data_IF_463922462487
#
_entry.id   IF_463922462487
#
_cell.length_a   1.000
_cell.length_b   1.000
_cell.length_c   1.000
_cell.angle_alpha   90.00
_cell.angle_beta   90.00
_cell.angle_gamma   90.00
#
_symmetry.space_group_name_H-M   'P 1'
#
loop_
_entity.id
_entity.type
_entity.pdbx_description
1 polymer ?
#
# COMPACT_ATOMS: atom_id res chain seq x y z
N UNK A 1 -69.41 -21.78 -8.59
CA UNK A 1 -67.90 -22.05 -8.85
C UNK A 1 -67.05 -20.19 -9.13
N UNK A 2 -66.56 -20.14 -7.33
CA UNK A 2 -65.45 -19.28 -7.33
C UNK A 2 -65.09 -19.71 -7.11
N UNK A 3 -63.52 -19.91 -7.53
CA UNK A 3 -62.40 -20.48 -7.39
C UNK A 3 -61.49 -20.06 -8.58
N UNK A 4 -61.05 -19.29 -8.91
CA UNK A 4 -59.86 -18.57 -9.75
C UNK A 4 -60.06 -17.40 -9.90
N UNK A 5 -59.74 -16.04 -8.74
CA UNK A 5 -59.35 -14.91 -9.06
C UNK A 5 -57.69 -15.48 -8.73
N UNK A 6 -57.00 -15.58 -9.54
CA UNK A 6 -55.24 -16.06 -9.67
C UNK A 6 -55.01 -14.37 -9.16
N UNK A 7 -54.27 -14.93 -8.23
CA UNK A 7 -52.92 -13.39 -7.49
C UNK A 7 -52.15 -13.38 -8.58
N UNK A 8 -52.06 -13.26 -9.72
CA UNK A 8 -51.27 -12.77 -10.00
C UNK A 8 -50.82 -11.12 -10.01
N UNK A 9 -50.29 -10.82 -9.31
CA UNK A 9 -49.90 -9.40 -8.89
C UNK A 9 -48.67 -9.62 -8.63
N UNK A 10 -47.50 -8.65 -9.42
CA UNK A 10 -46.57 -8.26 -9.66
C UNK A 10 -45.24 -8.31 -9.08
N UNK A 11 -44.66 -8.95 -10.48
CA UNK A 11 -43.14 -9.41 -10.58
C UNK A 11 -43.31 -7.15 -10.86
N UNK A 12 -42.59 -6.41 -9.94
CA UNK A 12 -42.49 -4.91 -10.54
C UNK A 12 -41.35 -4.99 -9.21
N UNK A 13 -40.27 -4.79 -9.33
CA UNK A 13 -39.10 -4.80 -8.85
C UNK A 13 -39.06 -3.14 -7.62
N UNK A 14 -39.76 -3.31 -6.75
CA UNK A 14 -40.21 -2.67 -6.32
C UNK A 14 -39.69 -2.93 -4.32
N UNK A 15 -38.27 -3.20 -3.92
CA UNK A 15 -38.38 -3.60 -2.89
C UNK A 15 -38.68 -3.59 -1.22
N UNK A 16 -39.47 -4.47 -1.09
CA UNK A 16 -40.65 -4.81 -0.05
C UNK A 16 -40.62 -3.74 1.35
N UNK A 17 -40.70 -2.93 1.59
CA UNK A 17 -40.89 -1.74 2.73
C UNK A 17 -40.16 -2.33 3.55
N UNK A 18 -40.28 -3.67 4.28
CA UNK A 18 -39.89 -4.46 5.40
C UNK A 18 -38.46 -5.23 5.13
N UNK A 19 -38.09 -5.39 3.43
CA UNK A 19 -36.78 -5.48 3.53
C UNK A 19 -35.73 -4.17 3.59
N UNK A 20 -36.33 -3.09 3.12
CA UNK A 20 -36.02 -1.63 3.04
C UNK A 20 -35.18 -1.42 4.52
N UNK A 21 -36.50 -1.62 5.47
CA UNK A 21 -36.47 -1.46 6.81
C UNK A 21 -35.31 -2.67 7.72
N UNK A 22 -35.52 -4.00 7.25
CA UNK A 22 -34.20 -4.88 7.63
C UNK A 22 -32.98 -4.62 7.68
N UNK A 23 -32.87 -4.02 6.40
CA UNK A 23 -31.49 -3.60 5.49
C UNK A 23 -30.69 -2.14 6.62
N UNK A 24 -31.86 -1.09 6.52
CA UNK A 24 -31.34 -0.03 7.30
C UNK A 24 -31.24 -0.71 8.89
N UNK A 25 -31.89 -1.03 9.67
CA UNK A 25 -31.62 -1.79 10.81
C UNK A 25 -29.95 -2.69 11.07
N UNK A 26 -29.63 -3.54 10.13
CA UNK A 26 -28.93 -4.50 10.21
C UNK A 26 -27.68 -3.50 9.80
N UNK A 27 -27.60 -2.53 9.11
CA UNK A 27 -26.60 -1.30 8.91
C UNK A 27 -26.57 -0.65 10.33
N UNK A 28 -27.32 -0.11 11.19
CA UNK A 28 -27.56 0.28 12.35
C UNK A 28 -26.66 -0.27 13.40
N UNK A 29 -27.32 -1.39 13.02
CA UNK A 29 -26.70 -2.82 14.28
C UNK A 29 -24.90 -2.86 14.21
N UNK A 30 -24.80 -2.99 12.82
CA UNK A 30 -23.21 -3.23 12.64
C UNK A 30 -22.79 -1.49 12.84
N UNK A 31 -23.01 -0.67 12.75
CA UNK A 31 -22.46 0.64 13.17
C UNK A 31 -22.31 0.96 14.74
N UNK A 32 -23.35 0.10 14.99
CA UNK A 32 -23.47 0.21 16.79
C UNK A 32 -22.30 -0.74 17.30
N UNK A 33 -22.17 -2.42 16.55
CA UNK A 33 -21.39 -3.10 17.38
C UNK A 33 -20.22 -3.31 16.98
N UNK A 34 -19.80 -2.45 15.67
CA UNK A 34 -18.42 -1.91 15.48
C UNK A 34 -17.95 -0.84 16.37
N UNK A 35 -18.92 -0.30 16.92
CA UNK A 35 -18.07 1.51 17.69
C UNK A 35 -18.14 2.23 17.23
N UNK A 36 -18.34 2.23 15.71
CA UNK A 36 -18.36 3.59 15.01
C UNK A 36 -19.37 3.97 15.12
N UNK A 37 -20.43 4.24 16.11
CA UNK A 37 -21.20 5.28 16.43
C UNK A 37 -21.19 6.02 17.38
N UNK A 38 -20.48 4.76 18.58
CA UNK A 38 -19.49 5.75 19.38
C UNK A 38 -18.43 6.54 19.64
N UNK A 39 -17.66 6.27 18.76
CA UNK A 39 -16.50 6.75 18.43
C UNK A 39 -16.75 8.00 17.91
N UNK A 40 -17.53 8.13 16.53
CA UNK A 40 -18.27 9.42 16.09
C UNK A 40 -18.67 10.57 17.38
N UNK A 41 -19.70 10.11 17.64
CA UNK A 41 -20.51 10.64 19.11
C UNK A 41 -19.57 11.31 19.92
N UNK A 42 -18.08 10.53 20.14
CA UNK A 42 -17.39 11.20 21.45
C UNK A 42 -16.31 11.89 20.85
N UNK A 43 -16.02 12.07 19.09
CA UNK A 43 -15.78 13.06 18.67
C UNK A 43 -16.56 14.37 18.22
N UNK A 44 -17.79 14.33 17.85
CA UNK A 44 -18.76 15.34 17.97
C UNK A 44 -18.63 16.19 19.42
N UNK A 45 -18.57 15.38 20.55
CA UNK A 45 -19.08 15.68 21.40
C UNK A 45 -17.82 16.24 22.18
N UNK A 46 -16.10 16.16 21.97
CA UNK A 46 -14.88 16.65 22.00
C UNK A 46 -15.10 18.00 20.87
N UNK A 47 -15.41 17.87 20.09
CA UNK A 47 -15.75 19.01 19.01
C UNK A 47 -16.75 20.39 19.81
N UNK A 48 -17.68 19.47 20.53
CA UNK A 48 -18.67 20.63 21.32
C UNK A 48 -18.16 21.01 22.38
N UNK A 49 -17.43 20.19 22.73
CA UNK A 49 -16.63 20.99 24.29
C UNK A 49 -15.79 22.14 24.11
N UNK A 50 -14.79 22.03 22.98
CA UNK A 50 -14.04 22.85 22.39
C UNK A 50 -14.45 24.30 22.80
N UNK A 51 -13.93 24.91 23.97
CA UNK A 51 -14.53 26.45 24.27
C UNK A 51 -13.65 27.55 22.72
N UNK A 52 -12.92 27.40 22.45
CA UNK A 52 -12.02 28.00 20.90
C UNK A 52 -12.19 26.55 19.66
N UNK A 53 -13.42 27.49 18.88
CA UNK A 53 -13.92 26.41 17.65
C UNK A 53 -12.52 26.54 16.67
N UNK A 54 -12.16 24.79 16.25
CA UNK A 54 -11.21 24.84 15.36
C UNK A 54 -11.60 25.44 13.90
N UNK A 55 -10.54 25.48 13.46
CA UNK A 55 -10.74 26.91 12.28
C UNK A 55 -11.33 25.67 11.40
N UNK A 56 -10.96 24.18 11.10
CA UNK A 56 -11.68 23.37 10.41
C UNK A 56 -12.44 22.51 11.68
N UNK A 57 -13.64 22.15 11.31
CA UNK A 57 -14.11 21.34 11.77
C UNK A 57 -13.93 20.18 11.70
N UNK A 58 -13.40 19.44 9.85
CA UNK A 58 -13.17 18.71 9.47
C UNK A 58 -11.58 17.71 9.81
N UNK A 59 -10.77 18.75 9.83
CA UNK A 59 -9.70 18.39 10.32
C UNK A 59 -9.53 17.75 11.58
N UNK A 60 -9.95 18.62 12.56
CA UNK A 60 -10.51 18.25 13.90
C UNK A 60 -10.96 16.78 13.89
N UNK A 61 -12.04 16.31 13.43
CA UNK A 61 -12.84 15.01 12.80
C UNK A 61 -11.70 13.89 12.76
N UNK A 62 -10.87 14.31 11.54
CA UNK A 62 -9.93 13.61 10.80
C UNK A 62 -9.09 12.96 12.08
N UNK A 63 -8.62 14.04 12.65
CA UNK A 63 -6.92 13.63 13.57
C UNK A 63 -7.73 12.84 15.07
N UNK A 64 -8.47 13.24 15.44
CA UNK A 64 -9.39 12.69 16.83
C UNK A 64 -9.99 11.23 15.82
N UNK A 65 -10.52 10.36 14.64
CA UNK A 65 -10.87 9.28 14.61
C UNK A 65 -9.39 8.48 14.05
N UNK A 66 -8.19 9.45 13.89
CA UNK A 66 -6.92 8.32 13.60
C UNK A 66 -6.84 8.46 11.94
N UNK A 67 -7.43 9.42 11.45
CA UNK A 67 -6.87 9.58 9.88
C UNK A 67 -6.00 10.04 9.43
N UNK A 68 -4.77 9.89 8.58
CA UNK A 68 -3.95 10.92 8.54
C UNK A 68 -4.39 12.58 8.23
N UNK A 69 -3.55 13.14 8.66
CA UNK A 69 -3.71 14.75 8.10
C UNK A 69 -3.80 15.03 6.80
N UNK A 70 -3.89 16.12 6.13
CA UNK A 70 -3.31 16.34 4.92
C UNK A 70 -1.43 16.53 5.01
N UNK A 71 -1.56 17.22 5.45
CA UNK A 71 0.07 17.55 6.24
C UNK A 71 0.62 16.26 6.10
N UNK A 72 0.63 15.50 7.30
CA UNK A 72 0.87 14.28 6.99
C UNK A 72 0.55 13.14 5.71
N UNK A 73 -0.09 13.12 4.67
CA UNK A 73 0.11 12.49 3.83
C UNK A 73 1.13 13.04 3.07
N UNK A 74 0.98 14.31 2.97
CA UNK A 74 1.69 15.38 1.70
C UNK A 74 3.28 14.68 2.33
N UNK A 75 3.57 15.11 3.71
CA UNK A 75 4.95 14.47 4.07
C UNK A 75 5.59 12.87 3.79
N UNK A 76 4.62 11.98 4.23
CA UNK A 76 4.74 10.71 3.90
C UNK A 76 4.96 10.65 2.21
N UNK A 77 4.05 11.00 1.38
CA UNK A 77 4.25 11.20 -0.16
C UNK A 77 5.70 11.36 -0.24
N UNK A 78 6.44 12.84 0.45
CA UNK A 78 7.39 13.12 0.21
C UNK A 78 8.47 12.24 0.77
N UNK A 79 8.56 11.73 1.66
CA UNK A 79 9.24 10.83 2.28
C UNK A 79 9.33 9.37 1.45
N UNK A 80 8.65 9.10 0.74
CA UNK A 80 8.43 7.93 -0.18
C UNK A 80 9.25 8.35 -1.52
N UNK A 81 9.11 9.55 -2.43
CA UNK A 81 9.43 9.71 -3.10
C UNK A 81 11.11 9.87 -2.92
N UNK A 82 12.02 10.56 -2.00
CA UNK A 82 12.94 10.26 -1.64
C UNK A 82 13.72 8.94 -1.19
N UNK A 83 12.72 7.98 -0.62
CA UNK A 83 13.49 6.86 -0.29
C UNK A 83 13.61 5.66 -1.88
N UNK A 84 12.56 5.89 -2.82
CA UNK A 84 12.33 5.64 -4.34
C UNK A 84 13.60 6.03 -5.05
N UNK A 85 14.11 7.38 -4.50
CA UNK A 85 15.62 7.76 -5.16
C UNK A 85 16.40 7.12 -5.00
N UNK A 86 17.03 7.19 -3.23
CA UNK A 86 17.93 6.72 -2.89
C UNK A 86 18.04 4.62 -2.99
N UNK A 87 17.36 4.17 -3.03
CA UNK A 87 16.83 2.89 -3.72
C UNK A 87 17.39 2.65 -4.52
N UNK A 88 16.85 3.36 -5.94
CA UNK A 88 17.40 3.24 -7.26
C UNK A 88 18.82 3.83 -7.23
N UNK A 89 19.14 5.31 -6.45
CA UNK A 89 20.73 5.24 -6.86
C UNK A 89 21.78 3.72 -6.04
N UNK A 90 20.94 3.18 -4.86
CA UNK A 90 21.92 2.26 -4.35
C UNK A 90 21.24 1.15 -5.41
N UNK A 91 21.00 0.67 -6.14
CA UNK A 91 20.62 -0.16 -7.10
C UNK A 91 21.59 0.31 -8.24
N UNK A 92 21.51 1.08 -8.78
CA UNK A 92 22.48 1.49 -10.20
C UNK A 92 23.97 1.35 -9.25
N UNK A 93 24.23 2.06 -8.11
CA UNK A 93 25.72 1.74 -7.35
C UNK A 93 26.16 -0.27 -7.40
N UNK A 94 25.17 -0.54 -6.83
CA UNK A 94 25.52 -2.37 -6.43
C UNK A 94 25.39 -2.57 -8.07
N UNK A 95 24.62 -2.37 -9.28
CA UNK A 95 24.98 -2.99 -10.49
C UNK A 95 26.29 -2.72 -11.12
N UNK A 96 26.55 -1.32 -11.14
CA UNK A 96 28.47 -0.97 -11.54
C UNK A 96 29.56 -1.81 -10.54
N UNK A 97 28.88 -1.81 -9.43
CA UNK A 97 30.15 -2.48 -8.49
C UNK A 97 30.52 -4.11 -8.78
N UNK A 98 28.93 -4.73 -8.62
CA UNK A 98 28.72 -5.83 -9.46
C UNK A 98 29.23 -6.57 -10.69
N UNK A 99 29.51 -5.46 -11.65
CA UNK A 99 29.89 -5.60 -12.87
C UNK A 99 31.27 -5.26 -13.10
N UNK A 100 32.34 -4.36 -12.18
CA UNK A 100 33.54 -4.25 -12.03
C UNK A 100 34.36 -5.10 -11.59
N UNK A 101 33.33 -5.71 -10.38
CA UNK A 101 33.91 -7.05 -9.76
C UNK A 101 33.79 -8.25 -10.44
N UNK A 102 33.06 -8.43 -11.95
CA UNK A 102 33.08 -9.55 -12.60
C UNK A 102 33.97 -9.28 -13.59
N UNK A 103 34.85 -8.07 -14.30
CA UNK A 103 35.59 -7.97 -15.04
C UNK A 103 36.58 -8.44 -14.73
N UNK A 104 36.93 -7.73 -13.09
CA UNK A 104 38.31 -7.63 -12.54
C UNK A 104 38.72 -9.52 -12.51
N UNK A 105 37.66 -10.03 -12.03
CA UNK A 105 37.75 -11.65 -11.44
C UNK A 105 38.01 -11.98 -12.87
N UNK A 106 37.41 -11.91 -14.09
CA UNK A 106 37.50 -12.50 -15.68
C UNK A 106 39.29 -11.92 -16.38
N UNK A 107 39.62 -11.14 -15.62
CA UNK A 107 41.03 -10.67 -15.62
C UNK A 107 41.98 -10.85 -15.08
N UNK A 108 41.90 -11.79 -14.06
CA UNK A 108 42.70 -12.13 -12.99
C UNK A 108 42.79 -13.45 -13.67
N UNK A 109 41.59 -14.51 -14.43
CA UNK A 109 41.47 -15.69 -14.60
C UNK A 109 42.21 -16.01 -15.30
N UNK A 110 42.28 -15.06 -16.80
CA UNK A 110 43.43 -14.97 -17.79
C UNK A 110 44.33 -14.85 -17.46
N UNK A 111 44.58 -13.72 -16.64
CA UNK A 111 46.52 -13.40 -16.45
C UNK A 111 46.68 -15.21 -15.67
N UNK A 112 46.33 -15.16 -14.88
CA UNK A 112 46.68 -16.69 -14.53
C UNK A 112 46.85 -18.23 -15.15
N UNK A 113 45.98 -18.40 -16.81
CA UNK A 113 46.32 -18.89 -17.59
C UNK A 113 47.22 -18.95 -18.22
N UNK A 114 47.60 -17.52 -18.36
CA UNK A 114 48.68 -17.03 -19.35
C UNK A 114 49.95 -17.28 -19.25
N UNK A 115 50.26 -17.22 -17.44
CA UNK A 115 51.56 -17.73 -16.99
C UNK A 115 51.65 -19.25 -17.04
N UNK A 116 50.96 -19.63 -16.87
CA UNK A 116 50.92 -21.44 -16.40
C UNK A 116 51.12 -22.30 -18.39
N UNK A 117 51.11 -20.84 -19.27
CA UNK A 117 51.82 -21.48 -20.59
C UNK A 117 52.63 -21.24 -21.07
N UNK A 118 53.27 -20.24 -20.67
CA UNK A 118 54.69 -19.69 -21.02
C UNK A 118 56.16 -20.68 -20.33
N UNK A 119 55.43 -21.71 -19.58
CA UNK A 119 56.94 -22.76 -19.26
C UNK A 119 56.81 -23.97 -19.99
N UNK A 120 56.28 -23.98 -21.27
CA UNK A 120 56.52 -25.32 -21.70
C UNK A 120 57.39 -25.29 -23.21
N UNK A 121 57.42 -23.57 -23.42
CA UNK A 121 58.15 -23.69 -24.74
C UNK A 121 59.93 -22.95 -24.73
N UNK A 122 60.42 -23.14 -23.64
CA UNK A 122 61.88 -22.96 -24.24
C UNK A 122 62.78 -24.02 -23.25
N UNK A 123 62.98 -25.18 -23.89
CA UNK A 123 64.49 -25.74 -24.33
C UNK A 123 64.19 -26.96 -25.25
N UNK A 124 65.03 -26.42 -26.55
CA UNK A 124 65.85 -27.85 -27.17
C UNK A 124 66.76 -26.93 -27.87
N UNK A 125 67.92 -27.04 -27.98
CA UNK A 125 68.90 -26.64 -28.28
C UNK A 125 69.88 -28.03 -28.63
N UNK A 126 70.32 -28.35 -30.27
CA UNK A 126 70.50 -29.09 -30.62
C UNK A 126 72.28 -29.87 -30.28
N UNK A 127 72.52 -30.44 -30.24
CA UNK A 127 73.76 -32.01 -30.60
C UNK A 127 73.77 -32.85 -29.92
#
# INVERSE_FOLDING_TARGET
>A
MWLSYSSKTTDLGIPNLSEKEAKKEAFRKYLESSGALDALTKVLVALYEQNDKPSSAIDFIQQKIGGPTLSEYEKLQTEFSDLQIRYNELLAAHQEKSREYEELKNTHIQASLNDSTRCTTEDAPKC
#
